data_IF_033894412977
#
_entry.id   IF_033894412977
#
_cell.length_a   1.000
_cell.length_b   1.000
_cell.length_c   1.000
_cell.angle_alpha   90.00
_cell.angle_beta   90.00
_cell.angle_gamma   90.00
#
_symmetry.space_group_name_H-M   'P 1'
#
loop_
_entity.id
_entity.type
_entity.pdbx_description
1 polymer ?
#
# COMPACT_ATOMS: atom_id res chain seq x y z
N UNK A 1 1.85 -13.32 -16.65
CA UNK A 1 0.83 -12.13 -17.53
C UNK A 1 1.92 -10.81 -16.88
N UNK A 2 1.54 -10.32 -16.51
CA UNK A 2 2.81 -9.28 -16.26
C UNK A 2 4.05 -9.26 -16.46
N UNK A 3 4.83 -9.98 -16.10
CA UNK A 3 6.51 -10.23 -16.48
C UNK A 3 7.02 -10.93 -16.71
N UNK A 4 6.19 -12.10 -17.62
CA UNK A 4 6.99 -13.09 -18.32
C UNK A 4 6.30 -12.85 -19.66
N UNK A 5 5.09 -12.69 -19.75
CA UNK A 5 4.36 -12.26 -21.10
C UNK A 5 4.88 -11.18 -22.00
N UNK A 6 5.74 -11.36 -23.53
CA UNK A 6 5.88 -10.01 -24.10
C UNK A 6 5.42 -10.26 -25.18
N UNK A 7 4.53 -8.88 -26.02
CA UNK A 7 3.65 -7.72 -24.81
C UNK A 7 2.87 -8.63 -23.57
N UNK A 8 3.02 -7.82 -22.82
CA UNK A 8 1.68 -8.27 -21.54
C UNK A 8 0.33 -8.21 -22.57
N UNK A 9 -0.62 -9.05 -21.95
CA UNK A 9 -1.94 -8.53 -22.34
C UNK A 9 -2.65 -7.95 -21.89
N UNK A 10 -3.57 -7.03 -22.25
CA UNK A 10 -4.14 -5.82 -21.93
C UNK A 10 -4.88 -6.27 -20.57
N UNK A 11 -5.09 -5.09 -19.84
CA UNK A 11 -5.39 -5.10 -18.54
C UNK A 11 -7.06 -4.77 -18.95
N UNK A 12 -7.80 -5.26 -17.90
CA UNK A 12 -9.40 -5.27 -17.83
C UNK A 12 -9.49 -3.40 -17.52
N UNK A 13 -10.69 -2.78 -17.86
CA UNK A 13 -10.77 -1.54 -17.06
C UNK A 13 -10.82 -1.27 -15.84
N UNK A 14 -10.56 0.07 -15.52
CA UNK A 14 -9.78 0.67 -14.18
C UNK A 14 -11.08 0.11 -13.31
N UNK A 15 -10.84 0.15 -11.93
CA UNK A 15 -11.24 -0.22 -10.95
C UNK A 15 -11.63 1.15 -9.77
N UNK A 16 -12.92 1.39 -10.03
CA UNK A 16 -13.62 2.60 -9.22
C UNK A 16 -12.74 2.57 -7.63
N UNK A 17 -13.08 1.34 -6.87
CA UNK A 17 -12.45 1.46 -5.90
C UNK A 17 -10.64 2.11 -5.53
N UNK A 18 -9.61 1.37 -6.35
CA UNK A 18 -8.23 2.10 -6.86
C UNK A 18 -8.58 2.95 -7.25
N UNK A 19 -9.52 4.04 -8.25
CA UNK A 19 -9.50 5.12 -8.46
C UNK A 19 -10.15 6.16 -7.06
N UNK A 20 -10.84 5.96 -6.44
CA UNK A 20 -11.19 6.36 -5.05
C UNK A 20 -10.00 6.46 -4.12
N UNK A 21 -9.31 5.09 -3.83
CA UNK A 21 -8.05 5.03 -3.34
C UNK A 21 -6.65 6.15 -3.54
N UNK A 22 -6.44 6.15 -5.23
CA UNK A 22 -5.55 6.98 -5.49
C UNK A 22 -6.07 8.35 -5.63
N UNK A 23 -7.45 9.22 -5.56
CA UNK A 23 -7.55 10.43 -5.30
C UNK A 23 -7.31 10.33 -3.95
N UNK A 24 -7.46 9.84 -2.64
CA UNK A 24 -7.31 10.05 -1.31
C UNK A 24 -5.70 10.51 -0.96
N UNK A 25 -4.79 9.04 -1.37
CA UNK A 25 -3.64 9.17 -1.26
C UNK A 25 -2.62 10.66 -1.77
N UNK A 26 -3.45 10.96 -3.00
CA UNK A 26 -2.89 11.95 -3.58
C UNK A 26 -3.26 13.11 -2.66
N UNK A 27 -4.37 13.76 -2.37
CA UNK A 27 -5.33 14.68 -1.59
C UNK A 27 -4.37 14.28 -0.29
N UNK A 28 -3.89 13.65 0.59
CA UNK A 28 -3.64 13.79 1.52
C UNK A 28 -1.48 14.25 1.61
N UNK A 29 -0.93 13.24 -0.04
CA UNK A 29 0.16 13.94 0.02
C UNK A 29 0.64 15.54 -0.35
N UNK A 30 -0.93 15.83 -1.06
CA UNK A 30 -0.76 17.25 -1.86
C UNK A 30 -1.14 18.01 -0.33
N UNK A 31 -1.60 17.81 0.45
CA UNK A 31 -1.70 18.63 2.13
C UNK A 31 -0.89 18.54 2.90
N UNK A 32 0.24 17.27 3.26
CA UNK A 32 1.22 17.53 3.60
C UNK A 32 2.42 18.36 2.75
N UNK A 33 2.33 18.47 1.70
CA UNK A 33 3.16 19.42 0.92
C UNK A 33 2.63 20.93 0.85
N UNK A 34 1.37 21.50 1.34
CA UNK A 34 1.04 22.57 1.74
C UNK A 34 1.92 23.37 2.67
N UNK A 35 2.07 24.66 2.54
CA UNK A 35 2.77 25.40 3.74
C UNK A 35 2.00 25.15 4.63
N UNK A 36 2.79 25.18 6.22
CA UNK A 36 1.44 25.05 7.73
C UNK A 36 0.24 25.89 7.69
N UNK A 37 0.62 27.33 7.28
CA UNK A 37 -1.13 27.84 7.03
C UNK A 37 -1.71 27.99 6.46
N UNK A 38 -1.98 27.31 5.26
CA UNK A 38 -2.73 26.11 4.65
C UNK A 38 -3.25 24.97 5.01
N UNK A 39 -2.51 24.15 5.41
CA UNK A 39 -2.96 22.74 5.96
C UNK A 39 -4.18 22.91 6.81
N UNK A 40 -5.47 23.38 6.29
CA UNK A 40 -6.93 23.23 6.81
C UNK A 40 -7.60 21.87 6.58
N UNK A 41 -8.46 21.59 6.98
CA UNK A 41 -9.18 20.19 6.93
C UNK A 41 -10.23 20.94 5.38
N UNK A 42 -10.79 22.17 5.22
CA UNK A 42 -11.25 22.51 4.08
C UNK A 42 -10.14 22.68 2.77
N UNK A 43 -8.96 22.52 2.80
CA UNK A 43 -8.03 22.78 2.22
C UNK A 43 -8.06 21.40 1.53
N UNK A 44 -7.95 20.68 2.48
CA UNK A 44 -7.68 18.85 1.90
C UNK A 44 -8.46 18.31 1.22
N UNK A 45 -10.19 18.81 1.67
CA UNK A 45 -11.18 18.84 0.44
C UNK A 45 -11.09 19.07 -0.45
N UNK A 46 -10.40 20.38 -0.80
CA UNK A 46 -10.28 21.25 -2.17
C UNK A 46 -9.51 20.69 -2.97
N UNK A 47 -8.36 19.94 -2.52
CA UNK A 47 -7.42 18.83 -3.11
C UNK A 47 -8.07 17.55 -3.53
N UNK A 48 -8.55 16.54 -2.86
CA UNK A 48 -9.85 15.76 -3.31
C UNK A 48 -10.26 15.85 -4.84
N UNK A 49 -11.09 17.60 -4.48
CA UNK A 49 -11.73 17.70 -5.69
C UNK A 49 -10.64 17.93 -6.73
N UNK A 50 -9.85 18.47 -6.50
CA UNK A 50 -9.14 18.66 -7.67
C UNK A 50 -8.50 17.69 -8.77
N UNK A 51 -7.61 16.64 -7.60
CA UNK A 51 -7.58 15.34 -8.48
C UNK A 51 -7.97 14.63 -8.03
N UNK A 52 -9.64 14.61 -8.70
CA UNK A 52 -10.48 13.71 -8.77
C UNK A 52 -10.28 12.98 -9.58
N UNK A 53 -9.92 11.33 -10.07
CA UNK A 53 -9.82 10.49 -10.98
C UNK A 53 -11.37 9.56 -11.04
N UNK A 54 -12.21 10.19 -12.26
CA UNK A 54 -13.41 9.68 -12.76
C UNK A 54 -13.47 8.11 -12.71
N UNK A 55 -12.48 7.67 -13.09
CA UNK A 55 -12.45 6.09 -13.93
C UNK A 55 -13.08 5.16 -12.93
N UNK A 56 -13.67 4.01 -14.12
CA UNK A 56 -14.32 2.84 -12.96
C UNK A 56 -15.47 2.64 -12.54
N UNK A 57 -16.36 4.49 -12.13
CA UNK A 57 -17.61 4.59 -11.60
C UNK A 57 -18.56 4.10 -13.00
N UNK A 58 -19.90 3.82 -12.10
CA UNK A 58 -20.95 3.37 -13.72
C UNK A 58 -21.56 4.81 -14.11
N UNK A 59 -21.37 5.32 -12.96
CA UNK A 59 -21.91 6.84 -14.00
C UNK A 59 -21.38 8.22 -13.44
N UNK A 60 -21.48 9.54 -13.58
CA UNK A 60 -21.50 11.09 -13.45
C UNK A 60 -22.09 11.27 -11.79
N UNK A 61 -23.21 10.20 -11.86
CA UNK A 61 -24.05 10.42 -10.13
C UNK A 61 -23.41 9.77 -9.31
N UNK A 62 -22.57 8.07 -9.83
CA UNK A 62 -22.48 7.66 -9.11
C UNK A 62 -20.60 8.27 -8.77
N UNK A 63 -19.84 8.58 -9.30
CA UNK A 63 -18.55 9.28 -9.36
C UNK A 63 -19.12 10.92 -8.06
N UNK A 64 -20.09 11.39 -8.74
CA UNK A 64 -20.21 12.48 -7.67
C UNK A 64 -20.81 12.26 -6.08
N UNK A 65 -21.16 11.42 -5.76
CA UNK A 65 -21.39 10.75 -4.74
C UNK A 65 -20.04 10.45 -3.57
N UNK A 66 -19.31 9.24 -4.39
CA UNK A 66 -18.47 9.32 -4.18
C UNK A 66 -16.91 10.41 -4.23
N UNK A 67 -17.05 10.98 -4.89
CA UNK A 67 -16.41 12.33 -4.43
C UNK A 67 -16.63 13.03 -3.36
N UNK A 68 -18.15 13.31 -2.84
CA UNK A 68 -18.73 13.48 -1.80
C UNK A 68 -18.10 12.89 -0.77
N UNK A 69 -17.96 11.71 -0.90
CA UNK A 69 -17.38 11.11 0.47
C UNK A 69 -16.20 10.75 0.71
N UNK A 70 -15.21 11.08 -0.48
CA UNK A 70 -13.35 10.86 -0.47
C UNK A 70 -13.40 12.89 0.26
N UNK A 71 -14.29 13.61 0.42
CA UNK A 71 -13.66 15.13 0.75
C UNK A 71 -13.83 15.06 2.14
N UNK A 72 -15.17 14.01 2.28
CA UNK A 72 -15.69 13.88 4.00
C UNK A 72 -15.15 13.50 4.59
N UNK A 73 -14.40 11.99 4.37
CA UNK A 73 -13.12 10.87 4.64
C UNK A 73 -11.92 12.04 4.96
N UNK A 74 -11.15 12.84 4.34
CA UNK A 74 -9.95 13.22 3.88
C UNK A 74 -10.10 14.82 4.77
N UNK A 75 -11.37 15.53 5.06
CA UNK A 75 -11.22 16.34 5.91
C UNK A 75 -11.61 15.88 7.51
N UNK A 76 -11.88 15.01 7.58
CA UNK A 76 -12.42 14.05 9.18
C UNK A 76 -10.68 13.78 9.08
N UNK A 77 -9.97 12.87 8.50
CA UNK A 77 -8.78 12.48 8.71
C UNK A 77 -7.94 13.37 8.99
N UNK A 78 -7.58 14.37 8.45
CA UNK A 78 -6.68 15.34 8.47
C UNK A 78 -7.22 16.37 9.67
N UNK A 79 -8.13 16.62 10.31
CA UNK A 79 -8.79 17.09 11.44
C UNK A 79 -8.35 16.45 13.08
N UNK A 80 -7.63 15.30 12.39
CA UNK A 80 -7.14 14.65 13.61
C UNK A 80 -5.53 14.70 13.67
N UNK A 81 -4.87 15.51 12.78
CA UNK A 81 -3.39 15.48 12.45
C UNK A 81 -3.26 17.05 12.88
N UNK A 82 -1.96 17.11 13.91
CA UNK A 82 -1.43 17.48 14.00
C UNK A 82 -0.85 18.57 12.96
N UNK A 83 -1.23 20.21 11.89
CA UNK A 83 -0.61 20.07 10.73
C UNK A 83 1.09 21.01 10.82
N UNK A 84 1.47 21.30 12.32
CA UNK A 84 2.49 21.70 12.55
C UNK A 84 3.62 20.52 12.44
N UNK A 85 3.19 19.16 12.67
CA UNK A 85 4.20 17.85 12.26
C UNK A 85 4.62 18.21 11.19
N UNK A 86 5.63 18.20 10.48
CA UNK A 86 6.81 17.77 9.42
C UNK A 86 7.06 16.35 8.91
N UNK A 87 6.26 15.64 8.75
CA UNK A 87 6.91 14.42 7.69
C UNK A 87 8.12 14.14 7.26
N UNK A 88 9.54 12.93 7.40
CA UNK A 88 10.34 12.87 6.62
C UNK A 88 10.20 12.51 5.49
N UNK A 89 8.93 12.20 4.89
CA UNK A 89 8.59 11.91 3.90
C UNK A 89 7.15 11.79 3.60
N UNK A 90 6.84 12.19 2.16
CA UNK A 90 5.50 11.83 2.08
C UNK A 90 5.66 11.38 0.69
N UNK A 91 4.88 9.91 0.26
CA UNK A 91 5.00 9.26 -1.13
C UNK A 91 6.58 8.98 -1.36
N UNK A 92 7.00 8.80 -0.39
CA UNK A 92 8.90 8.00 -0.28
C UNK A 92 9.15 7.78 -0.72
N UNK A 93 9.55 7.12 -2.03
CA UNK A 93 10.61 5.93 -2.87
C UNK A 93 11.84 5.38 -1.75
N UNK A 94 11.69 4.43 -1.28
CA UNK A 94 12.69 3.79 -0.55
C UNK A 94 13.14 2.86 -1.58
N UNK A 95 14.56 2.47 -1.20
CA UNK A 95 15.47 0.95 -1.98
C UNK A 95 15.89 0.56 -1.28
N UNK A 96 16.16 -0.42 -0.91
CA UNK A 96 17.64 -1.42 -0.60
C UNK A 96 17.90 -2.75 -1.14
N UNK A 97 18.79 -3.18 -1.35
CA UNK A 97 19.58 -4.36 -1.42
C UNK A 97 20.07 -5.32 -0.69
N UNK A 98 19.90 -6.54 -0.83
CA UNK A 98 20.77 -7.38 -0.06
C UNK A 98 21.56 -8.45 -1.42
N UNK A 99 22.58 -9.53 -1.19
CA UNK A 99 22.70 -10.29 -2.07
C UNK A 99 21.61 -10.49 -3.00
N UNK A 100 21.16 -10.98 -2.76
CA UNK A 100 19.75 -12.43 -3.44
C UNK A 100 18.79 -11.23 -4.06
N UNK A 101 18.03 -10.10 -3.11
CA UNK A 101 17.10 -9.35 -3.50
C UNK A 101 17.43 -7.68 -4.12
N UNK A 102 16.58 -7.17 -4.62
CA UNK A 102 16.78 -5.66 -4.95
C UNK A 102 15.31 -5.17 -4.41
N UNK A 103 14.70 -4.54 -3.41
CA UNK A 103 13.38 -4.56 -2.78
C UNK A 103 13.35 -2.50 -2.91
N UNK A 104 12.26 -2.34 -3.46
CA UNK A 104 11.95 -0.55 -3.60
C UNK A 104 10.08 -0.72 -3.55
N UNK A 105 9.93 0.25 -2.72
CA UNK A 105 8.57 0.63 -2.52
C UNK A 105 8.46 2.10 -2.45
N UNK A 106 7.17 2.95 -2.14
CA UNK A 106 6.81 3.94 -2.20
C UNK A 106 6.11 4.01 -0.76
N UNK A 107 6.41 4.57 0.41
CA UNK A 107 5.61 4.38 1.36
C UNK A 107 4.74 6.14 1.26
N UNK A 108 3.95 6.04 2.01
CA UNK A 108 2.34 6.92 1.78
C UNK A 108 3.31 8.20 2.47
N UNK A 109 3.46 7.92 4.00
CA UNK A 109 4.08 9.24 5.25
C UNK A 109 5.06 8.37 5.45
N UNK A 110 6.27 9.15 5.74
CA UNK A 110 6.92 8.73 7.32
C UNK A 110 7.36 9.68 8.03
N UNK A 111 6.94 9.36 9.03
CA UNK A 111 6.98 10.28 10.53
C UNK A 111 8.56 10.25 11.29
N UNK A 112 8.76 11.24 12.07
CA UNK A 112 9.67 11.17 13.24
C UNK A 112 9.34 11.75 14.12
N UNK A 113 9.39 10.58 15.03
CA UNK A 113 8.68 10.38 16.22
C UNK A 113 9.73 10.09 17.58
N UNK A 114 9.41 11.00 18.81
CA UNK A 114 10.06 10.43 19.66
C UNK A 114 10.39 9.35 20.42
N UNK A 115 11.41 8.56 20.27
CA UNK A 115 11.83 7.15 20.59
C UNK A 115 10.84 6.65 21.94
N UNK A 116 11.01 5.48 22.55
CA UNK A 116 10.05 5.34 23.70
C UNK A 116 11.51 5.40 24.99
N UNK A 117 10.75 5.88 26.02
CA UNK A 117 11.75 6.11 27.13
C UNK A 117 12.17 4.20 27.51
N UNK A 118 13.31 3.70 27.09
CA UNK A 118 14.06 2.74 27.78
C UNK A 118 14.31 1.38 26.66
N UNK A 119 14.20 2.04 25.03
CA UNK A 119 14.64 1.46 24.31
C UNK A 119 16.47 1.63 24.36
N UNK A 120 16.44 -0.06 23.85
CA UNK A 120 18.21 -0.23 24.45
C UNK A 120 19.30 0.59 23.71
N UNK A 121 19.94 1.20 24.15
CA UNK A 121 21.11 2.03 23.82
C UNK A 121 21.78 1.83 22.59
N UNK A 122 22.23 0.20 22.94
CA UNK A 122 22.90 -0.50 21.94
C UNK A 122 21.93 -0.77 20.76
N UNK A 123 20.87 -0.48 20.35
CA UNK A 123 20.31 -0.88 19.22
C UNK A 123 20.27 0.45 18.47
N UNK A 124 20.68 1.59 19.32
CA UNK A 124 20.82 2.92 18.81
C UNK A 124 22.36 3.68 18.50
N UNK A 125 23.01 2.65 18.93
CA UNK A 125 24.70 2.70 18.50
C UNK A 125 24.68 2.50 16.80
N UNK A 126 24.24 2.27 16.19
CA UNK A 126 24.28 1.86 14.91
C UNK A 126 24.27 2.71 13.79
N UNK A 127 23.71 4.13 14.33
CA UNK A 127 23.26 5.38 14.00
C UNK A 127 23.65 6.33 14.78
N UNK A 128 24.67 6.65 14.44
CA UNK A 128 26.08 7.80 15.38
C UNK A 128 24.94 9.17 14.65
N UNK A 129 24.04 9.70 14.62
CA UNK A 129 23.57 10.81 14.23
C UNK A 129 23.21 11.96 14.86
N UNK A 130 22.88 13.06 14.44
CA UNK A 130 21.92 13.91 15.61
C UNK A 130 20.56 13.36 15.21
N UNK A 131 19.72 13.18 16.63
CA UNK A 131 18.35 12.40 16.20
C UNK A 131 18.11 11.06 16.96
N UNK A 132 19.13 10.55 17.97
CA UNK A 132 19.44 9.47 18.60
C UNK A 132 17.74 8.87 19.26
N UNK A 133 17.07 10.49 19.57
CA UNK A 133 16.07 10.40 20.64
C UNK A 133 14.81 10.07 20.39
N UNK A 134 15.03 9.41 18.41
CA UNK A 134 13.60 9.51 17.57
C UNK A 134 14.03 8.23 16.67
N UNK A 135 12.54 8.10 16.94
CA UNK A 135 12.65 6.91 15.25
C UNK A 135 11.81 6.95 14.43
N UNK A 136 12.03 6.47 13.42
CA UNK A 136 10.77 6.98 12.33
C UNK A 136 10.06 5.85 12.54
N UNK A 137 8.35 5.90 11.42
CA UNK A 137 7.09 5.52 11.60
C UNK A 137 6.94 5.13 10.39
N UNK A 138 6.60 3.91 9.77
CA UNK A 138 6.14 3.86 8.41
C UNK A 138 4.75 4.27 8.63
N UNK A 139 4.00 5.13 8.09
CA UNK A 139 2.33 5.26 7.81
C UNK A 139 1.93 4.47 6.80
N UNK A 140 0.75 4.15 6.40
CA UNK A 140 0.20 3.88 5.33
C UNK A 140 -1.32 3.85 5.71
N UNK A 141 -1.80 4.53 4.10
CA UNK A 141 -3.64 4.80 4.45
C UNK A 141 -4.15 3.64 4.13
N UNK A 142 -5.44 3.66 4.46
CA UNK A 142 -6.27 2.22 4.22
C UNK A 142 -7.72 3.32 4.22
N UNK A 143 -8.12 2.75 2.73
CA UNK A 143 -9.63 3.19 2.16
C UNK A 143 -10.79 2.29 2.15
N UNK A 144 -10.58 1.29 2.42
CA UNK A 144 -11.13 -0.02 2.36
C UNK A 144 -12.23 0.33 3.52
N UNK A 145 -13.44 -0.72 3.26
CA UNK A 145 -14.60 -0.63 4.15
C UNK A 145 -13.91 -1.31 5.33
N UNK A 146 -13.42 -2.66 4.79
CA UNK A 146 -12.59 -3.32 6.38
C UNK A 146 -11.77 -2.91 7.41
N UNK A 147 -11.85 -2.58 8.32
CA UNK A 147 -10.98 -2.01 9.07
C UNK A 147 -9.98 -2.98 8.90
N UNK A 148 -8.46 -2.60 9.04
CA UNK A 148 -7.72 -3.96 9.49
C UNK A 148 -7.89 -3.88 11.03
N UNK A 149 -6.93 -5.47 11.17
CA UNK A 149 -6.33 -5.96 12.36
C UNK A 149 -5.34 -5.70 12.63
N UNK A 150 -4.90 -5.94 14.07
CA UNK A 150 -3.08 -5.94 14.41
C UNK A 150 -2.25 -7.17 13.82
N UNK A 151 -3.46 -7.96 13.37
CA UNK A 151 -2.42 -8.67 12.45
C UNK A 151 -2.06 -8.81 11.09
N UNK A 152 -2.67 -7.82 10.92
CA UNK A 152 -2.51 -7.42 9.13
C UNK A 152 -1.69 -6.50 9.58
N UNK A 153 -1.41 -6.11 10.01
CA UNK A 153 -0.39 -4.51 10.44
C UNK A 153 1.07 -5.65 10.69
N UNK A 154 1.36 -6.47 11.53
CA UNK A 154 2.35 -7.62 11.95
C UNK A 154 2.44 -8.08 10.76
N UNK A 155 1.69 -8.70 10.39
CA UNK A 155 2.31 -9.90 8.83
C UNK A 155 2.41 -9.17 7.81
N UNK A 156 2.33 -7.94 7.69
CA UNK A 156 2.47 -6.96 6.12
C UNK A 156 3.81 -7.22 5.88
N UNK A 157 4.09 -7.85 4.83
CA UNK A 157 5.31 -7.99 4.36
C UNK A 157 6.10 -7.02 4.07
N UNK A 158 5.12 -6.14 3.04
CA UNK A 158 5.19 -4.52 2.50
C UNK A 158 5.80 -3.82 3.97
N UNK A 159 4.62 -3.80 4.67
CA UNK A 159 5.39 -2.54 5.73
C UNK A 159 6.36 -2.92 6.36
N UNK A 160 6.75 -4.16 6.56
CA UNK A 160 8.17 -4.30 7.31
C UNK A 160 9.28 -4.27 6.44
N UNK A 161 8.99 -4.54 4.89
CA UNK A 161 10.03 -4.33 3.69
C UNK A 161 10.25 -2.58 3.74
N UNK A 162 9.02 -1.53 4.06
CA UNK A 162 9.02 -0.28 4.01
C UNK A 162 10.47 0.02 4.97
N UNK A 163 9.81 -0.61 6.43
CA UNK A 163 10.74 -0.08 7.40
C UNK A 163 12.24 -0.47 7.40
N UNK A 164 12.85 -1.77 7.30
CA UNK A 164 13.93 -1.97 6.86
C UNK A 164 14.58 -1.00 5.86
N UNK A 165 13.71 -0.85 4.46
CA UNK A 165 14.41 0.36 3.22
C UNK A 165 14.61 1.78 4.13
N UNK A 166 13.38 2.17 4.50
CA UNK A 166 13.47 3.58 5.28
C UNK A 166 14.67 3.52 6.36
N UNK A 167 14.89 2.66 7.08
CA UNK A 167 15.71 2.22 8.42
C UNK A 167 17.42 2.57 7.60
N UNK A 168 17.71 1.65 6.30
CA UNK A 168 18.88 1.51 5.71
C UNK A 168 19.16 2.85 4.87
N UNK A 169 18.26 3.38 4.52
CA UNK A 169 18.44 4.07 3.52
C UNK A 169 18.49 5.83 4.47
N UNK A 170 17.79 6.54 5.35
CA UNK A 170 17.72 7.22 6.21
C UNK A 170 19.36 6.85 6.88
N UNK A 171 19.68 5.69 7.77
CA UNK A 171 20.31 5.43 8.58
C UNK A 171 19.90 5.44 10.41
N UNK A 172 18.76 5.06 10.43
CA UNK A 172 17.85 5.85 11.90
C UNK A 172 17.06 4.32 11.69
N UNK A 173 16.64 3.93 13.13
CA UNK A 173 15.78 3.20 13.62
C UNK A 173 14.02 3.19 13.36
N UNK A 174 13.88 2.50 12.26
CA UNK A 174 12.47 2.19 11.69
C UNK A 174 12.27 0.64 11.53
N UNK A 175 11.77 0.40 13.40
CA UNK A 175 11.12 -0.79 13.80
C UNK A 175 9.91 -0.41 13.97
N UNK A 176 8.61 0.93 13.59
CA UNK A 176 7.46 0.94 14.04
C UNK A 176 6.72 1.24 12.69
N UNK A 177 5.91 0.64 12.34
CA UNK A 177 4.80 0.45 11.00
C UNK A 177 3.55 0.99 11.40
N UNK A 178 2.45 1.42 10.87
CA UNK A 178 0.98 2.10 10.92
C UNK A 178 0.31 1.56 10.30
N UNK A 179 -1.27 1.35 9.88
CA UNK A 179 -1.89 1.58 9.24
C UNK A 179 -3.29 2.32 9.79
N UNK A 180 -3.51 3.38 9.03
CA UNK A 180 -4.22 4.53 9.42
C UNK A 180 -6.11 4.06 8.40
N UNK A 181 -6.68 3.89 8.85
CA UNK A 181 -8.06 3.06 8.48
C UNK A 181 -8.74 4.43 8.14
N UNK A 182 -8.89 4.93 7.40
CA UNK A 182 -9.03 6.76 7.12
C UNK A 182 -10.79 6.67 7.45
N UNK A 183 -11.74 5.21 7.18
CA UNK A 183 -13.02 5.04 7.05
C UNK A 183 -13.61 5.46 8.65
N UNK A 184 -13.24 4.88 9.21
CA UNK A 184 -13.21 4.88 10.87
C UNK A 184 -12.03 5.56 11.45
N UNK A 185 -11.25 6.42 11.26
CA UNK A 185 -10.12 6.85 11.70
C UNK A 185 -9.47 6.60 12.66
N UNK A 186 -9.60 4.75 12.65
CA UNK A 186 -8.75 3.58 13.70
C UNK A 186 -7.11 3.56 12.82
N UNK A 187 -6.04 4.13 13.94
CA UNK A 187 -4.94 4.05 13.73
C UNK A 187 -4.71 2.56 14.48
N UNK A 188 -4.18 1.31 13.84
CA UNK A 188 -3.52 0.20 13.90
C UNK A 188 -1.68 0.61 14.02
N UNK A 189 -1.06 -0.15 15.02
CA UNK A 189 0.27 -0.20 15.15
C UNK A 189 0.86 -1.68 15.03
N UNK A 190 2.13 -1.52 14.79
CA UNK A 190 2.94 -2.52 15.19
C UNK A 190 4.26 -2.32 15.63
N UNK A 191 5.38 -2.69 16.03
CA UNK A 191 6.66 -2.57 16.49
C UNK A 191 7.62 -3.82 16.28
N UNK A 192 7.92 -3.77 15.18
CA UNK A 192 9.31 -5.09 14.83
C UNK A 192 10.24 -4.92 15.70
N UNK A 193 10.69 -6.34 16.31
CA UNK A 193 12.34 -6.04 16.64
C UNK A 193 12.90 -6.31 15.36
N UNK A 194 14.28 -6.56 15.83
CA UNK A 194 15.12 -6.55 14.52
C UNK A 194 14.90 -8.43 13.93
N UNK A 195 14.87 -8.75 14.81
CA UNK A 195 14.99 -10.37 14.22
C UNK A 195 13.56 -11.06 13.70
N UNK A 196 12.25 -9.74 14.17
CA UNK A 196 11.12 -9.86 13.17
C UNK A 196 11.44 -9.42 12.04
N UNK A 197 12.08 -8.13 11.86
CA UNK A 197 12.38 -7.87 10.71
C UNK A 197 13.09 -8.50 9.59
N UNK A 198 14.20 -9.19 10.37
CA UNK A 198 15.34 -10.18 9.38
C UNK A 198 13.91 -11.27 9.52
N UNK A 199 13.27 -11.80 9.69
CA UNK A 199 12.50 -12.65 9.30
C UNK A 199 11.77 -12.88 8.20
N UNK A 200 11.20 -11.06 8.26
CA UNK A 200 10.60 -11.05 6.94
C UNK A 200 11.50 -10.89 5.75
N UNK A 201 12.50 -10.43 5.93
CA UNK A 201 13.38 -10.32 4.90
C UNK A 201 13.90 -11.54 4.44
N UNK A 202 13.97 -12.43 5.06
CA UNK A 202 14.19 -13.80 4.22
C UNK A 202 12.98 -14.56 3.78
N UNK A 203 11.91 -14.22 4.22
CA UNK A 203 10.54 -14.58 3.52
C UNK A 203 10.43 -13.86 2.35
N UNK A 204 11.12 -13.01 1.72
CA UNK A 204 10.87 -12.18 1.01
C UNK A 204 12.16 -12.48 0.09
N UNK A 205 13.62 -12.83 0.70
CA UNK A 205 13.85 -13.59 -0.45
C UNK A 205 13.84 -15.10 -0.71
N UNK A 206 13.57 -15.99 -0.08
CA UNK A 206 13.07 -17.30 0.02
C UNK A 206 11.75 -17.02 -1.70
N UNK A 207 10.69 -16.33 -1.44
CA UNK A 207 9.90 -15.90 -2.70
C UNK A 207 10.36 -15.41 -3.83
N UNK A 208 11.27 -14.55 -3.50
CA UNK A 208 12.19 -14.50 -4.50
C UNK A 208 12.74 -15.30 -5.65
N UNK A 209 13.94 -16.01 -4.47
CA UNK A 209 14.35 -17.37 -5.56
C UNK A 209 13.62 -18.25 -5.99
N UNK A 210 12.33 -18.32 -5.50
CA UNK A 210 11.12 -19.27 -5.58
C UNK A 210 11.18 -18.68 -7.26
N UNK A 211 10.41 -17.44 -7.13
CA UNK A 211 10.66 -16.81 -8.34
C UNK A 211 11.25 -16.80 -9.56
N UNK A 212 12.64 -16.48 -9.36
CA UNK A 212 13.70 -16.92 -10.23
C UNK A 212 13.78 -17.82 -10.83
N UNK A 213 13.91 -18.94 -10.09
CA UNK A 213 13.72 -20.54 -10.40
C UNK A 213 12.32 -20.94 -11.39
N UNK A 214 11.14 -20.18 -10.93
CA UNK A 214 10.05 -20.32 -11.84
C UNK A 214 10.58 -19.54 -13.28
N UNK A 215 10.99 -18.40 -13.30
CA UNK A 215 10.93 -17.87 -14.16
C UNK A 215 12.39 -18.33 -15.52
N UNK A 216 13.41 -18.98 -14.42
CA UNK A 216 14.12 -19.46 -15.47
C UNK A 216 13.92 -21.38 -16.15
N UNK A 217 13.13 -21.93 -15.13
CA UNK A 217 12.44 -23.08 -16.15
C UNK A 217 11.40 -23.03 -17.50
N UNK A 218 10.58 -21.80 -16.72
CA UNK A 218 9.68 -21.34 -17.88
C UNK A 218 10.39 -20.55 -19.13
N UNK A 219 11.65 -20.10 -18.93
CA UNK A 219 12.45 -19.83 -20.24
C UNK A 219 13.42 -20.96 -21.04
N UNK A 220 13.20 -21.79 -20.36
CA UNK A 220 14.66 -22.93 -20.39
C UNK A 220 13.59 -24.37 -21.62
N UNK A 221 12.28 -23.79 -21.37
CA UNK A 221 10.94 -24.92 -21.97
C UNK A 221 10.27 -24.01 -22.69
N UNK A 222 9.88 -23.10 -23.61
CA UNK A 222 8.90 -22.25 -23.66
C UNK A 222 8.00 -22.45 -24.74
N UNK A 223 8.14 -24.08 -24.86
CA UNK A 223 7.16 -24.51 -26.47
C UNK A 223 6.33 -25.63 -25.80
N UNK A 224 6.60 -25.98 -24.54
CA UNK A 224 6.05 -27.35 -23.89
C UNK A 224 4.51 -27.49 -23.43
N UNK A 225 3.75 -26.20 -23.45
CA UNK A 225 2.61 -26.02 -22.85
C UNK A 225 2.81 -26.22 -21.58
N UNK A 226 3.68 -26.02 -20.54
CA UNK A 226 4.38 -26.38 -19.04
C UNK A 226 3.80 -25.19 -18.32
N UNK A 227 3.68 -24.13 -19.14
CA UNK A 227 3.91 -23.30 -18.02
C UNK A 227 2.91 -22.87 -16.71
N UNK A 228 1.54 -24.05 -17.39
CA UNK A 228 0.81 -24.18 -15.97
C UNK A 228 1.57 -24.96 -14.91
N UNK A 229 2.80 -26.04 -15.21
CA UNK A 229 2.88 -26.75 -14.21
C UNK A 229 3.55 -25.62 -13.32
N UNK A 230 4.52 -24.83 -13.70
CA UNK A 230 5.05 -23.90 -13.00
C UNK A 230 4.67 -22.64 -12.25
N UNK A 231 3.88 -22.11 -13.04
CA UNK A 231 2.38 -20.99 -12.57
C UNK A 231 1.55 -21.87 -12.40
N UNK A 232 0.76 -22.49 -11.88
CA UNK A 232 -0.76 -23.20 -11.68
C UNK A 232 -1.35 -22.53 -11.32
N UNK A 233 -2.92 -22.12 -12.01
CA UNK A 233 -3.71 -21.14 -12.42
C UNK A 233 -4.08 -21.63 -10.66
N UNK A 234 -4.50 -20.79 -10.07
CA UNK A 234 -4.71 -21.01 -8.44
C UNK A 234 -6.38 -20.08 -8.36
N UNK A 235 -7.30 -20.59 -9.04
CA UNK A 235 -8.78 -20.09 -9.12
C UNK A 235 -9.62 -20.33 -8.20
N UNK A 236 -10.10 -18.93 -7.90
CA UNK A 236 -11.09 -18.44 -6.56
C UNK A 236 -11.93 -17.17 -6.92
N UNK A 237 -12.82 -16.92 -6.24
CA UNK A 237 -13.92 -15.57 -6.06
C UNK A 237 -12.85 -14.42 -6.28
N UNK A 238 -11.49 -14.34 -5.62
CA UNK A 238 -10.49 -13.27 -6.27
C UNK A 238 -10.62 -13.51 -7.88
N UNK A 239 -10.71 -14.36 -8.66
CA UNK A 239 -10.69 -14.25 -9.97
C UNK A 239 -11.82 -13.18 -10.87
N UNK A 240 -12.93 -12.94 -10.19
CA UNK A 240 -13.77 -11.57 -10.67
C UNK A 240 -13.55 -10.59 -10.25
N UNK A 241 -12.29 -10.18 -10.00
CA UNK A 241 -11.44 -9.06 -9.35
C UNK A 241 -10.15 -8.68 -10.34
N UNK A 242 -10.08 -9.92 -11.74
CA UNK A 242 -8.56 -9.96 -11.90
C UNK A 242 -8.30 -9.16 -13.18
N UNK A 243 -7.38 -8.29 -13.43
CA UNK A 243 -7.35 -7.25 -14.62
C UNK A 243 -7.04 -8.49 -15.86
N UNK A 244 -6.26 -9.76 -15.54
CA UNK A 244 -5.91 -10.17 -16.57
C UNK A 244 -7.23 -11.94 -16.73
N UNK A 245 -8.41 -11.54 -16.34
CA UNK A 245 -9.35 -12.93 -16.12
C UNK A 245 -9.92 -13.07 -17.90
N UNK A 246 -9.89 -12.01 -18.78
CA UNK A 246 -10.50 -12.09 -20.03
C UNK A 246 -9.33 -13.18 -20.80
N UNK A 247 -8.26 -13.78 -20.36
CA UNK A 247 -7.12 -14.15 -20.65
C UNK A 247 -7.21 -15.72 -20.12
N UNK A 248 -7.52 -16.05 -18.80
CA UNK A 248 -7.65 -17.17 -18.00
C UNK A 248 -8.61 -17.46 -18.18
N UNK A 249 -8.78 -18.95 -18.85
CA UNK A 249 -10.01 -20.32 -18.80
C UNK A 249 -10.48 -20.25 -17.41
N UNK A 250 -9.65 -20.81 -16.50
CA UNK A 250 -9.98 -20.98 -14.73
C UNK A 250 -10.51 -20.12 -14.35
N UNK A 251 -9.85 -18.47 -14.68
CA UNK A 251 -10.74 -17.18 -14.02
C UNK A 251 -11.74 -16.66 -14.23
N UNK A 252 -12.20 -17.57 -15.60
CA UNK A 252 -13.24 -17.19 -16.38
C UNK A 252 -14.15 -18.23 -15.39
N UNK A 253 -14.01 -19.20 -15.10
CA UNK A 253 -15.20 -20.33 -14.53
C UNK A 253 -15.15 -20.42 -13.60
N UNK A 254 -14.08 -19.66 -12.42
CA UNK A 254 -14.34 -20.00 -11.14
C UNK A 254 -15.26 -18.52 -10.68
N UNK A 255 -15.00 -17.96 -11.09
CA UNK A 255 -16.07 -16.08 -10.29
C UNK A 255 -16.50 -15.44 -11.47
N UNK A 256 -17.67 -15.22 -11.90
CA UNK A 256 -18.75 -14.07 -12.64
C UNK A 256 -17.82 -12.96 -12.54
N UNK A 257 -17.85 -12.34 -13.75
CA UNK A 257 -16.89 -11.06 -14.36
C UNK A 257 -17.96 -9.89 -13.35
N UNK A 258 -16.75 -9.11 -12.60
CA UNK A 258 -16.99 -8.16 -11.93
C UNK A 258 -17.39 -6.78 -12.33
N UNK A 259 -18.04 -6.20 -12.22
CA UNK A 259 -18.05 -4.51 -13.01
C UNK A 259 -17.13 -3.90 -12.19
N UNK A 260 -16.32 -2.74 -13.21
CA UNK A 260 -15.34 -1.82 -12.76
C UNK A 260 -16.46 -1.17 -10.96
N UNK A 261 -17.47 -0.45 -10.50
CA UNK A 261 -17.68 -0.20 -9.42
C UNK A 261 -18.32 -0.92 -8.58
N UNK A 262 -18.57 -2.38 -8.67
CA UNK A 262 -19.29 -3.21 -7.77
C UNK A 262 -17.80 -3.40 -6.64
N UNK A 263 -17.21 -3.16 -6.58
CA UNK A 263 -16.36 -2.71 -5.27
C UNK A 263 -16.37 -1.68 -3.99
N UNK A 264 -17.38 -0.84 -5.07
CA UNK A 264 -18.22 0.25 -4.31
C UNK A 264 -19.23 0.21 -3.30
N UNK A 265 -20.09 -1.08 -3.78
CA UNK A 265 -21.43 -1.56 -3.05
C UNK A 265 -21.02 -2.30 -1.77
N UNK A 266 -19.62 -1.76 -1.69
CA UNK A 266 -18.87 -1.97 -0.37
C UNK A 266 -18.90 -1.06 0.53
N UNK A 267 -19.16 0.11 0.18
CA UNK A 267 -19.35 1.09 0.88
C UNK A 267 -20.41 1.70 0.67
N UNK A 268 -21.74 0.89 0.26
CA UNK A 268 -23.24 1.62 0.54
C UNK A 268 -23.58 1.08 2.16
N UNK A 269 -24.19 2.43 2.55
CA UNK A 269 -24.96 1.89 4.07
C UNK A 269 -26.37 1.00 3.64
N UNK A 270 -26.42 -0.27 3.88
CA UNK A 270 -27.47 -0.90 3.70
C UNK A 270 -28.91 -0.24 3.70
N UNK A 271 -29.52 -0.33 2.34
CA UNK A 271 -30.75 0.63 2.58
C UNK A 271 -31.79 -0.26 4.16
N UNK A 272 -31.79 0.96 4.90
CA UNK A 272 -32.64 0.66 5.94
C UNK A 272 -34.05 1.07 5.83
#
# INVERSE_FOLDING_TARGET
>A
MVYLDRPSPPKGPPWAHNSFGATVHNALAGWWRLPLAERRPKTAAELVERGWIAEGYEDGSQAARYLGRAKAMVERYVATLDPAVEPVGVERVVATKTELIAVSGRIDRLDDRPAKPGADPRESVRSGGPGQDRDLVVVDYKTGRTPPTTQDVRSSLALALYALAAGRVLRRRCFKVELHHLPTAQVLAWEHSEQSLDRQLRRAEDVADECARADEHFRSEPASGRGDAVFPPAPGAWCGWCDFRAHCPEGKLAAPAKRPWDGLAIYEPDPS
#
